data_IF_635848975089
#
_entry.id   IF_635848975089
#
_cell.length_a   1.000
_cell.length_b   1.000
_cell.length_c   1.000
_cell.angle_alpha   90.00
_cell.angle_beta   90.00
_cell.angle_gamma   90.00
#
_symmetry.space_group_name_H-M   'P 1'
#
loop_
_entity.id
_entity.type
_entity.pdbx_description
1 polymer ?
#
# COMPACT_ATOMS: atom_id res chain seq x y z
N UNK A 1 -4.29 46.09 9.08
CA UNK A 1 -5.18 45.09 7.73
C UNK A 1 -4.34 44.45 6.88
N UNK A 2 -3.78 43.31 7.35
CA UNK A 2 -2.67 42.66 6.55
C UNK A 2 -3.67 41.68 6.11
N UNK A 3 -4.39 41.42 4.97
CA UNK A 3 -4.63 40.10 4.71
C UNK A 3 -3.73 38.95 4.46
N UNK A 4 -3.52 37.94 5.15
CA UNK A 4 -2.82 36.89 5.28
C UNK A 4 -3.59 35.89 4.25
N UNK A 5 -3.10 36.01 2.99
CA UNK A 5 -3.38 34.87 2.07
C UNK A 5 -2.99 33.93 2.14
N UNK A 6 -3.68 32.52 2.62
CA UNK A 6 -3.30 31.10 3.21
C UNK A 6 -3.11 30.65 1.77
N UNK A 7 -1.81 30.32 1.69
CA UNK A 7 -0.91 29.27 0.11
C UNK A 7 -1.72 27.67 1.28
N UNK A 8 -2.70 27.74 0.37
CA UNK A 8 -2.86 26.20 0.20
C UNK A 8 -1.82 25.00 -0.64
N UNK A 9 -0.64 25.10 0.05
CA UNK A 9 0.53 24.21 -1.07
C UNK A 9 0.56 22.96 -1.10
N UNK A 10 0.12 22.78 -2.38
CA UNK A 10 0.02 21.35 -2.94
C UNK A 10 1.50 20.99 -2.12
N UNK A 11 1.46 19.48 -1.32
CA UNK A 11 2.77 18.48 -0.74
C UNK A 11 3.08 18.03 -1.56
N UNK A 12 2.54 17.39 -2.51
CA UNK A 12 2.50 16.33 -3.08
C UNK A 12 2.67 16.47 -4.73
N UNK A 13 2.99 15.76 -5.58
CA UNK A 13 2.99 16.18 -7.48
C UNK A 13 1.69 15.53 -7.91
N UNK A 14 1.24 16.14 -8.95
CA UNK A 14 0.14 16.23 -9.69
C UNK A 14 -0.39 14.35 -10.22
N UNK A 15 0.88 14.06 -10.44
CA UNK A 15 1.16 12.86 -10.77
C UNK A 15 1.25 11.39 -9.18
N UNK A 16 1.78 11.91 -8.26
CA UNK A 16 1.40 11.08 -6.91
C UNK A 16 -0.28 11.26 -7.01
N UNK A 17 -0.84 12.06 -6.62
CA UNK A 17 -2.24 12.34 -6.29
C UNK A 17 -2.77 10.95 -7.70
N UNK A 18 -2.15 11.55 -9.08
CA UNK A 18 -2.94 10.65 -10.16
C UNK A 18 -3.33 8.64 -9.80
N UNK A 19 -1.83 8.48 -9.22
CA UNK A 19 -1.63 7.36 -8.96
C UNK A 19 -2.68 6.48 -7.63
N UNK A 20 -2.47 7.76 -6.90
CA UNK A 20 -3.25 7.42 -5.64
C UNK A 20 -4.51 7.46 -6.34
N UNK A 21 -4.92 8.12 -7.16
CA UNK A 21 -6.46 7.98 -7.42
C UNK A 21 -6.90 6.92 -7.98
N UNK A 22 -5.77 6.26 -8.74
CA UNK A 22 -5.63 4.36 -9.09
C UNK A 22 -5.88 3.53 -8.13
N UNK A 23 -5.43 3.56 -7.10
CA UNK A 23 -5.27 2.81 -5.78
C UNK A 23 -6.88 2.88 -5.08
N UNK A 24 -7.32 3.92 -5.36
CA UNK A 24 -8.87 4.43 -4.75
C UNK A 24 -9.93 3.77 -5.50
N UNK A 25 -9.36 3.61 -6.85
CA UNK A 25 -10.60 2.68 -7.56
C UNK A 25 -10.54 1.30 -7.33
N UNK A 26 -9.32 0.54 -6.86
CA UNK A 26 -9.25 -0.46 -6.90
C UNK A 26 -9.61 -0.65 -5.16
N UNK A 27 -9.82 -0.09 -4.43
CA UNK A 27 -10.68 0.12 -3.30
C UNK A 27 -12.45 0.17 -3.20
N UNK A 28 -12.49 0.91 -4.27
CA UNK A 28 -14.13 1.09 -4.86
C UNK A 28 -14.36 -0.13 -5.31
N UNK A 29 -13.28 -1.12 -6.07
CA UNK A 29 -14.02 -2.62 -6.20
C UNK A 29 -13.89 -3.71 -5.06
N UNK A 30 -13.27 -2.99 -3.94
CA UNK A 30 -13.21 -4.16 -2.48
C UNK A 30 -14.22 -3.59 -1.80
N UNK A 31 -15.04 -2.66 -2.11
CA UNK A 31 -15.86 -1.88 -1.36
C UNK A 31 -17.07 -2.86 -1.95
N UNK A 32 -17.19 -2.61 -2.98
CA UNK A 32 -18.16 -3.10 -3.92
C UNK A 32 -18.43 -4.70 -3.93
N UNK A 33 -17.19 -5.33 -3.47
CA UNK A 33 -17.32 -6.70 -3.16
C UNK A 33 -17.53 -7.25 -1.58
N UNK A 34 -18.23 -6.32 -1.22
CA UNK A 34 -17.79 -6.25 0.48
C UNK A 34 -16.96 -6.75 1.55
N UNK A 35 -15.75 -6.50 0.63
CA UNK A 35 -14.11 -6.20 1.72
C UNK A 35 -14.03 -5.01 2.28
N UNK A 36 -13.21 -5.00 2.76
CA UNK A 36 -12.11 -3.85 3.33
C UNK A 36 -12.08 -2.97 2.39
N UNK A 37 -12.62 -1.49 2.32
CA UNK A 37 -12.04 -0.98 0.76
C UNK A 37 -10.58 -0.30 1.35
N UNK A 38 -10.09 -1.37 1.18
CA UNK A 38 -8.29 -1.15 0.57
C UNK A 38 -7.72 -1.52 -1.02
N UNK A 39 -7.25 -0.50 -1.60
CA UNK A 39 -6.50 -0.61 -2.90
C UNK A 39 -5.36 -0.20 -2.87
N UNK A 40 -4.82 -0.65 -3.71
CA UNK A 40 -3.08 -0.49 -4.04
C UNK A 40 -2.85 -0.30 -6.09
N UNK A 41 -1.83 0.76 -5.95
CA UNK A 41 -1.55 0.09 -7.05
C UNK A 41 0.54 0.52 -6.75
N UNK A 42 1.14 -0.51 -7.65
CA UNK A 42 2.34 -0.92 -7.68
C UNK A 42 3.10 -0.18 -9.54
N UNK A 43 4.20 0.93 -9.22
CA UNK A 43 4.43 1.92 -10.28
C UNK A 43 5.97 1.66 -10.34
N UNK A 44 6.42 1.58 -11.79
CA UNK A 44 7.77 1.61 -11.81
C UNK A 44 7.69 2.38 -13.30
N UNK A 45 9.09 3.04 -13.43
CA UNK A 45 8.83 4.56 -14.30
C UNK A 45 7.61 5.00 -14.59
N UNK A 46 6.57 5.51 -14.00
CA UNK A 46 5.39 5.87 -14.07
C UNK A 46 4.50 5.84 -14.64
N UNK A 47 4.86 3.72 -14.78
CA UNK A 47 3.96 2.79 -15.33
C UNK A 47 3.20 2.16 -14.05
N UNK A 48 1.66 1.96 -14.06
CA UNK A 48 1.08 1.59 -13.32
C UNK A 48 1.41 -0.22 -13.76
N UNK A 49 2.07 -1.05 -13.62
CA UNK A 49 2.79 -2.61 -13.60
C UNK A 49 1.52 -2.98 -12.88
N UNK A 50 1.30 -3.16 -11.93
CA UNK A 50 -0.06 -4.03 -10.98
C UNK A 50 -0.62 -3.27 -10.23
N UNK A 51 -1.89 -3.81 -9.98
CA UNK A 51 -2.65 -3.08 -8.94
C UNK A 51 -3.65 -4.27 -7.88
N UNK A 52 -3.78 -4.05 -7.25
CA UNK A 52 -4.46 -4.65 -6.08
C UNK A 52 -5.45 -4.30 -5.04
N UNK A 53 -5.74 -5.21 -4.65
CA UNK A 53 -7.32 -4.98 -3.92
C UNK A 53 -7.30 -5.82 -2.41
N UNK A 54 -8.15 -5.69 -1.41
CA UNK A 54 -8.13 -6.56 0.19
C UNK A 54 -9.48 -7.52 -1.06
N UNK A 55 -9.06 -8.86 -0.72
CA UNK A 55 -10.03 -9.72 -1.05
C UNK A 55 -10.02 -11.10 -0.08
N UNK A 56 -9.75 -11.03 1.62
CA UNK A 56 -9.77 -11.45 2.33
C UNK A 56 -10.81 -12.78 2.65
N UNK A 57 -12.23 -12.12 2.55
CA UNK A 57 -13.34 -12.59 2.86
C UNK A 57 -13.49 -13.53 1.13
N UNK A 58 -13.69 -13.40 -0.17
CA UNK A 58 -13.55 -13.57 -0.92
C UNK A 58 -12.85 -14.56 -1.47
N UNK A 59 -11.91 -14.76 -0.57
CA UNK A 59 -10.54 -15.74 -0.79
C UNK A 59 -10.17 -16.84 0.30
N UNK A 60 -11.45 -16.76 1.36
CA UNK A 60 -11.02 -17.07 2.55
C UNK A 60 -9.55 -17.23 3.21
N UNK A 61 -8.80 -16.31 2.64
CA UNK A 61 -7.59 -16.03 3.33
C UNK A 61 -7.00 -14.95 3.71
N UNK A 62 -6.89 -14.92 4.78
CA UNK A 62 -6.28 -13.52 6.05
C UNK A 62 -5.28 -13.19 5.49
N UNK A 63 -4.50 -13.43 4.36
CA UNK A 63 -3.65 -12.38 4.50
C UNK A 63 -3.35 -11.72 2.67
N UNK A 64 -4.39 -12.16 2.17
CA UNK A 64 -4.99 -11.47 1.15
C UNK A 64 -5.38 -9.89 0.62
N UNK A 65 -4.46 -9.18 1.21
CA UNK A 65 -4.24 -7.86 1.29
C UNK A 65 -3.98 -7.27 0.32
N UNK A 66 -4.53 -5.72 -0.08
CA UNK A 66 -4.24 -5.31 -1.31
C UNK A 66 -3.08 -5.43 -1.95
N UNK A 67 -1.98 -4.75 -0.94
CA UNK A 67 -0.32 -5.23 -1.34
C UNK A 67 -0.13 -6.35 -1.38
N UNK A 68 -0.47 -7.00 -1.22
CA UNK A 68 0.14 -8.85 -1.01
C UNK A 68 -0.33 -9.31 -2.05
N UNK A 69 -1.34 -8.81 -3.37
CA UNK A 69 -2.31 -9.43 -4.41
C UNK A 69 -1.57 -8.56 -5.18
N UNK A 70 -1.25 -7.32 -4.95
CA UNK A 70 -0.45 -6.62 -6.28
C UNK A 70 0.92 -7.39 -6.64
N UNK A 71 1.75 -7.51 -5.67
CA UNK A 71 2.96 -8.45 -5.15
C UNK A 71 2.61 -9.45 -6.02
N UNK A 72 1.56 -10.33 -5.88
CA UNK A 72 1.53 -11.67 -6.48
C UNK A 72 1.44 -12.02 -7.46
N UNK A 73 0.43 -11.17 -8.16
CA UNK A 73 0.38 -10.64 -9.43
C UNK A 73 1.98 -10.11 -10.48
N UNK A 74 2.36 -9.24 -9.93
CA UNK A 74 4.09 -9.06 -10.52
C UNK A 74 4.66 -10.29 -10.67
N UNK A 75 4.52 -10.91 -9.23
CA UNK A 75 5.82 -12.56 -9.23
C UNK A 75 5.11 -13.70 -10.59
N UNK A 76 3.80 -13.55 -10.15
CA UNK A 76 3.25 -14.58 -11.44
C UNK A 76 3.70 -14.16 -12.80
N UNK A 77 3.82 -12.73 -13.21
CA UNK A 77 4.25 -11.90 -14.44
C UNK A 77 6.05 -12.47 -14.46
N UNK A 78 6.32 -12.06 -13.54
CA UNK A 78 7.75 -12.34 -13.78
C UNK A 78 8.20 -13.62 -14.21
N UNK A 79 8.03 -14.18 -13.34
CA UNK A 79 8.30 -15.67 -13.40
C UNK A 79 8.03 -16.38 -14.52
N UNK A 80 6.61 -15.64 -15.76
CA UNK A 80 6.64 -16.11 -16.68
C UNK A 80 7.16 -15.36 -17.98
N UNK A 81 8.35 -14.09 -17.75
CA UNK A 81 9.02 -13.46 -18.15
C UNK A 81 10.45 -14.79 -18.30
N UNK A 82 10.31 -14.95 -17.24
CA UNK A 82 11.66 -15.77 -17.05
C UNK A 82 12.47 -15.29 -16.36
N UNK A 83 12.36 -14.11 -15.51
CA UNK A 83 13.18 -13.18 -14.65
C UNK A 83 14.03 -13.94 -13.47
N UNK A 84 15.20 -13.92 -13.23
CA UNK A 84 15.85 -14.70 -12.17
C UNK A 84 15.35 -14.16 -10.85
N UNK A 85 15.90 -14.70 -9.62
CA UNK A 85 15.22 -14.22 -8.35
C UNK A 85 16.20 -12.65 -7.98
N UNK A 86 17.19 -12.55 -8.32
CA UNK A 86 17.92 -11.59 -8.54
C UNK A 86 17.60 -10.05 -9.19
N UNK A 87 16.99 -10.59 -10.46
CA UNK A 87 16.60 -9.62 -11.32
C UNK A 87 15.03 -9.17 -10.73
N UNK A 88 14.38 -10.17 -10.23
CA UNK A 88 12.94 -9.54 -9.55
C UNK A 88 13.03 -8.67 -8.37
N UNK A 89 14.28 -9.07 -7.32
CA UNK A 89 14.84 -8.05 -6.29
C UNK A 89 15.00 -6.59 -6.74
N UNK A 90 16.06 -6.77 -7.95
CA UNK A 90 16.24 -5.40 -8.93
C UNK A 90 15.27 -4.06 -8.83
N UNK A 91 14.12 -4.94 -10.18
CA UNK A 91 12.80 -4.37 -10.02
C UNK A 91 11.62 -4.03 -9.06
N UNK A 92 11.93 -4.88 -8.25
CA UNK A 92 11.46 -4.26 -6.68
C UNK A 92 12.16 -2.90 -6.27
N UNK A 93 13.26 -3.02 -5.98
CA UNK A 93 14.26 -1.81 -6.11
C UNK A 93 13.84 -0.65 -6.51
N UNK A 94 13.64 -0.43 -8.06
CA UNK A 94 12.80 0.71 -8.72
C UNK A 94 11.19 1.00 -8.55
N UNK A 95 10.43 -0.24 -7.61
CA UNK A 95 9.39 0.39 -8.03
C UNK A 95 8.30 0.65 -6.89
N UNK A 96 7.50 1.86 -6.51
CA UNK A 96 7.03 2.36 -5.76
C UNK A 96 5.79 1.99 -5.64
N UNK A 97 4.86 2.07 -4.41
CA UNK A 97 3.39 1.44 -3.93
C UNK A 97 2.91 2.69 -4.15
N UNK A 98 1.60 2.75 -4.41
CA UNK A 98 0.51 4.03 -3.71
C UNK A 98 -0.69 2.83 -3.05
N UNK A 99 -0.78 3.29 -1.74
CA UNK A 99 -2.15 2.21 -1.29
C UNK A 99 -2.41 3.09 -0.47
N UNK A 100 -4.07 3.19 -0.23
CA UNK A 100 -5.25 3.85 0.39
C UNK A 100 -5.28 4.13 1.84
N UNK A 101 -4.53 3.45 2.39
CA UNK A 101 -4.45 3.11 3.63
C UNK A 101 -2.72 2.42 4.42
N UNK A 102 -2.40 2.98 5.45
CA UNK A 102 -0.93 2.67 5.92
C UNK A 102 -0.92 1.01 5.83
N UNK A 103 0.29 0.47 5.28
CA UNK A 103 0.19 -0.98 5.12
C UNK A 103 0.25 -1.36 6.99
N UNK A 104 0.24 -2.57 7.23
CA UNK A 104 -0.50 -3.03 7.95
C UNK A 104 1.31 -3.59 8.43
N UNK A 105 1.41 -4.11 9.43
CA UNK A 105 2.62 -4.55 9.95
C UNK A 105 3.47 -6.05 9.16
N UNK A 106 2.57 -6.93 8.64
CA UNK A 106 2.60 -8.01 7.60
C UNK A 106 2.96 -7.49 6.44
N UNK A 107 2.02 -6.69 5.98
CA UNK A 107 2.67 -6.18 4.62
C UNK A 107 3.72 -5.18 4.36
N UNK A 108 3.97 -3.97 5.59
CA UNK A 108 5.33 -3.49 5.71
C UNK A 108 6.29 -4.18 5.61
N UNK A 109 6.21 -5.77 6.21
CA UNK A 109 7.53 -6.54 6.42
C UNK A 109 7.80 -6.71 5.37
N UNK A 110 6.91 -7.48 4.59
CA UNK A 110 6.73 -7.77 2.82
C UNK A 110 7.47 -7.00 2.23
N UNK A 111 6.71 -6.08 2.50
CA UNK A 111 7.30 -4.93 1.24
C UNK A 111 9.14 -4.41 1.70
N UNK A 112 9.20 -4.56 2.86
CA UNK A 112 10.75 -4.35 3.38
C UNK A 112 11.77 -5.57 2.81
N UNK A 113 10.65 -6.77 2.86
CA UNK A 113 12.09 -7.98 2.22
C UNK A 113 11.93 -7.77 0.93
N UNK A 114 11.22 -8.00 0.31
CA UNK A 114 11.29 -8.06 -1.17
C UNK A 114 11.90 -6.49 -1.66
N UNK A 115 12.46 -5.50 -0.61
CA UNK A 115 13.02 -4.46 -1.36
C UNK A 115 12.45 -3.25 -2.13
N UNK A 116 11.32 -2.69 -1.97
CA UNK A 116 10.62 -1.83 -2.63
C UNK A 116 11.20 -0.05 -2.31
N UNK A 117 11.48 0.58 -3.22
CA UNK A 117 11.80 1.96 -3.23
C UNK A 117 11.32 2.49 -1.92
N UNK A 118 9.75 2.85 -2.12
CA UNK A 118 9.35 3.96 -1.24
C UNK A 118 7.68 3.27 -1.57
N UNK A 119 6.70 3.50 -0.46
CA UNK A 119 5.36 3.79 -0.27
C UNK A 119 4.76 4.99 0.19
N UNK A 120 3.79 5.09 -0.55
CA UNK A 120 3.16 6.39 -0.18
C UNK A 120 1.48 5.88 0.11
N UNK A 121 0.76 6.34 1.24
CA UNK A 121 -0.27 5.75 1.64
C UNK A 121 -1.27 6.74 2.07
N UNK A 122 -2.52 6.65 1.87
CA UNK A 122 -3.78 8.01 1.94
C UNK A 122 -3.84 8.47 3.41
N UNK A 123 -4.21 7.27 3.95
CA UNK A 123 -4.88 7.64 5.52
C UNK A 123 -3.70 6.80 6.58
N UNK A 124 -3.60 6.86 7.70
CA UNK A 124 -2.71 6.46 8.77
C UNK A 124 -3.75 4.93 9.16
N UNK A 125 -3.15 4.17 9.94
CA UNK A 125 -3.65 2.81 10.32
C UNK A 125 -3.37 2.46 11.93
N UNK A 126 -4.33 3.32 12.67
CA UNK A 126 -4.89 3.04 14.21
C UNK A 126 -4.65 1.93 14.93
N UNK A 127 -4.90 0.61 14.00
CA UNK A 127 -4.84 -0.47 14.51
C UNK A 127 -3.71 -1.40 14.11
N UNK A 128 -3.02 -1.58 13.26
CA UNK A 128 -2.20 -1.93 12.73
C UNK A 128 -1.02 -1.43 12.22
N UNK A 129 -0.90 -0.73 11.82
CA UNK A 129 0.08 0.55 11.16
C UNK A 129 2.00 -0.10 11.30
N UNK A 130 2.76 -0.31 10.12
CA UNK A 130 3.94 -1.18 10.16
C UNK A 130 4.46 -0.22 9.54
N UNK A 131 4.07 1.25 9.41
CA UNK A 131 5.03 2.81 8.55
C UNK A 131 4.99 3.57 9.89
N UNK A 132 4.74 3.62 11.26
CA UNK A 132 4.98 4.40 11.63
C UNK A 132 3.97 4.57 12.69
N UNK A 133 2.65 3.89 12.91
CA UNK A 133 1.55 4.72 13.63
C UNK A 133 1.31 3.20 14.76
N UNK A 134 2.07 2.34 14.65
CA UNK A 134 2.21 1.27 15.56
C UNK A 134 3.86 1.13 15.26
N UNK A 135 4.12 0.22 14.78
CA UNK A 135 5.82 0.14 14.41
C UNK A 135 6.44 0.32 13.09
N UNK A 136 7.85 0.71 12.89
CA UNK A 136 8.34 1.33 12.15
C UNK A 136 9.14 0.52 11.35
N UNK A 137 8.64 -0.21 10.42
CA UNK A 137 9.03 -1.44 10.19
C UNK A 137 10.13 -0.75 7.91
N UNK A 138 9.68 0.18 7.73
CA UNK A 138 10.22 1.05 6.24
C UNK A 138 10.93 1.77 7.11
N UNK A 139 11.43 1.98 8.17
CA UNK A 139 12.75 2.47 9.01
C UNK A 139 13.81 2.01 9.26
N UNK A 140 14.74 1.08 8.41
CA UNK A 140 15.52 -0.07 8.74
C UNK A 140 16.52 0.66 10.04
N UNK A 141 16.58 0.70 11.51
CA UNK A 141 17.46 0.74 11.89
C UNK A 141 17.29 -0.56 13.14
N UNK A 142 18.15 -2.00 12.89
CA UNK A 142 18.16 -2.48 13.71
C UNK A 142 19.26 -3.41 13.81
N UNK A 143 20.40 -3.19 14.25
CA UNK A 143 21.40 -4.07 14.63
C UNK A 143 20.93 -5.89 14.77
N UNK A 144 20.90 -6.41 14.03
CA UNK A 144 20.75 -7.59 13.49
C UNK A 144 21.75 -8.69 14.57
N UNK A 145 21.18 -8.95 15.37
CA UNK A 145 21.31 -10.24 15.91
C UNK A 145 20.66 -11.69 15.13
N UNK A 146 21.48 -11.82 13.84
CA UNK A 146 21.27 -12.32 12.79
C UNK A 146 22.70 -13.30 12.52
N UNK A 147 22.99 -14.28 12.45
CA UNK A 147 24.18 -15.03 12.09
C UNK A 147 24.11 -15.24 10.76
N UNK A 148 25.22 -14.77 10.10
CA UNK A 148 25.30 -14.90 8.90
C UNK A 148 24.65 -15.33 7.85
N UNK A 149 24.25 -14.90 6.48
CA UNK A 149 23.63 -15.30 5.29
C UNK A 149 22.18 -15.37 5.18
N UNK A 150 21.59 -14.62 5.67
CA UNK A 150 19.81 -14.11 4.80
C UNK A 150 20.55 -12.56 4.70
N UNK A 151 19.59 -12.78 3.38
CA UNK A 151 18.91 -11.56 2.34
C UNK A 151 18.97 -9.71 3.91
N UNK A 152 19.71 -8.82 3.37
CA UNK A 152 19.76 -8.04 4.71
C UNK A 152 17.90 -7.31 3.92
N UNK A 153 17.29 -7.35 5.17
CA UNK A 153 15.90 -6.66 5.59
C UNK A 153 16.16 -5.04 5.17
N UNK A 154 15.61 -4.27 3.64
CA UNK A 154 16.38 -3.14 3.71
C UNK A 154 15.05 -1.98 4.07
N UNK A 155 15.45 -1.01 4.25
CA UNK A 155 14.39 -0.05 4.61
C UNK A 155 13.74 0.77 3.31
N UNK A 156 12.04 1.41 3.74
CA UNK A 156 11.68 1.92 2.26
C UNK A 156 11.46 3.21 3.18
N UNK A 157 11.24 4.49 2.11
CA UNK A 157 10.72 5.54 2.27
C UNK A 157 9.34 5.68 2.60
N UNK A 158 8.29 5.62 3.92
CA UNK A 158 6.98 5.45 4.04
C UNK A 158 6.35 7.37 4.04
N UNK A 159 5.61 7.55 2.86
CA UNK A 159 5.39 8.69 3.07
C UNK A 159 3.75 8.90 2.85
N UNK A 160 3.09 9.68 4.59
CA UNK A 160 1.78 9.43 4.42
C UNK A 160 1.39 11.28 3.65
N UNK A 161 0.36 10.79 2.68
CA UNK A 161 -0.17 11.92 1.85
C UNK A 161 -1.48 12.75 2.61
N UNK A 162 -2.19 12.49 3.73
CA UNK A 162 -2.85 12.91 4.93
C UNK A 162 -3.96 13.54 3.73
N UNK A 163 -4.37 12.38 3.07
CA UNK A 163 -5.56 13.15 2.01
C UNK A 163 -7.02 12.80 2.61
N UNK A 164 -7.45 14.05 3.54
CA UNK A 164 -8.58 13.90 4.23
C UNK A 164 -9.72 13.80 3.18
N UNK A 165 -9.42 14.42 1.51
CA UNK A 165 -10.13 14.86 1.05
C UNK A 165 -10.90 13.55 -0.40
N UNK A 166 -10.03 12.80 -0.21
CA UNK A 166 -10.27 11.62 -1.01
C UNK A 166 -11.50 10.61 -0.93
N UNK A 167 -11.45 10.30 0.43
CA UNK A 167 -12.18 9.42 0.98
C UNK A 167 -13.53 9.58 0.81
N UNK A 168 -14.29 9.16 0.07
CA UNK A 168 -15.95 9.70 -0.52
C UNK A 168 -16.74 9.42 0.69
N UNK A 169 -17.68 10.38 1.50
CA UNK A 169 -18.68 10.39 2.02
C UNK A 169 -19.27 8.72 2.03
N UNK A 170 -19.24 7.90 3.13
CA UNK A 170 -19.73 6.56 2.67
C UNK A 170 -20.76 7.30 3.48
N UNK A 171 -22.34 7.34 2.70
CA UNK A 171 -23.36 7.80 3.23
C UNK A 171 -23.74 5.86 3.84
N UNK A 172 -23.98 6.54 5.07
CA UNK A 172 -24.25 5.21 5.97
C UNK A 172 -25.53 4.56 5.97
N UNK A 173 -25.50 4.00 4.73
CA UNK A 173 -26.25 3.30 4.90
C UNK A 173 -26.26 1.61 6.28
N UNK A 174 -27.59 2.15 6.99
CA UNK A 174 -27.71 0.92 7.80
C UNK A 174 -28.31 0.33 7.04
N UNK A 175 -28.07 -0.73 7.15
CA UNK A 175 -28.72 -1.91 6.62
C UNK A 175 -27.71 -3.47 6.94
N UNK A 176 -26.65 -3.65 7.78
CA UNK A 176 -26.57 -5.02 8.27
C UNK A 176 -26.65 -5.37 10.04
N UNK A 177 -27.46 -5.28 10.53
CA UNK A 177 -28.01 -5.50 12.07
C UNK A 177 -29.40 -5.86 11.86
N UNK A 178 -29.68 -7.08 11.15
CA UNK A 178 -31.14 -8.18 11.84
C UNK A 178 -30.90 -9.02 9.83
N UNK A 179 -30.58 -9.92 10.35
CA UNK A 179 -30.48 -11.51 10.13
C UNK A 179 -30.52 -12.54 10.99
N UNK A 180 -31.11 -12.84 12.22
CA UNK A 180 -32.79 -13.22 11.78
C UNK A 180 -32.37 -14.52 10.92
N UNK A 181 -32.10 -15.43 11.57
CA UNK A 181 -33.53 -16.05 12.16
C UNK A 181 -33.17 -17.86 12.45
#
# INVERSE_FOLDING_TARGET
METDSVASGERFSPEVLGFMRLAIDQAKLALDSLEVPVGCVIVEDENVIAAGRNRTNETRNATRHAEMEAIDVLLIQWQRTGFTAAEVAEKFSACSLYVTCEPCIMCAAALSIIGIKEVYYGCANDKFGGCGSILSLHSSSSEACISSKASQVTGYSGLNLDLPALILPVESSHAFAQLGS
#
